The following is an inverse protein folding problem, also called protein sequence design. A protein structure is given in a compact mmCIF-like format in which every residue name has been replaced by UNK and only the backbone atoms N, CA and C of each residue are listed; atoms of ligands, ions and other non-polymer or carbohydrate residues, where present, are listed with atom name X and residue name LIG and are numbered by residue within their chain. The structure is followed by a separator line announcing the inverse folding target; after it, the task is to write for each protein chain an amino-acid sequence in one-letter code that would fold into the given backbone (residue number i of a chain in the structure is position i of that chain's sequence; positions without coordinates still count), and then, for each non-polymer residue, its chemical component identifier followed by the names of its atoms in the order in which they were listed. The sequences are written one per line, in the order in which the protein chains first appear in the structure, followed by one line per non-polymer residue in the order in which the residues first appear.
data_IF_045461915585
#
_entry.id   IF_045461915585
#
_cell.length_a   1.000
_cell.length_b   1.000
_cell.length_c   1.000
_cell.angle_alpha   90.00
_cell.angle_beta   90.00
_cell.angle_gamma   90.00
#
_symmetry.space_group_name_H-M   'P 1'
#
loop_
_entity.id
_entity.type
_entity.pdbx_description
1 polymer ?
#
# COMPACT_ATOMS: atom_id res chain seq x y z
N UNK A 1 9.66 -73.96 -0.30
CA UNK A 1 9.21 -72.86 -0.22
C UNK A 1 9.70 -72.33 0.75
N UNK A 2 10.17 -71.18 0.25
CA UNK A 2 11.11 -69.86 1.64
C UNK A 2 10.49 -69.48 2.23
N UNK A 3 11.01 -69.51 3.55
CA UNK A 3 10.75 -68.82 4.63
C UNK A 3 11.72 -67.97 5.37
N UNK A 4 12.09 -66.44 5.27
CA UNK A 4 12.62 -65.79 5.59
C UNK A 4 12.86 -65.27 6.72
N UNK A 5 13.81 -65.22 7.65
CA UNK A 5 13.92 -64.32 9.26
C UNK A 5 13.90 -62.97 9.01
N UNK A 6 13.11 -62.13 9.19
CA UNK A 6 13.42 -60.59 9.40
C UNK A 6 14.08 -60.53 10.65
N UNK A 7 14.94 -59.42 10.55
CA UNK A 7 15.60 -59.12 11.88
C UNK A 7 14.94 -57.67 12.14
N UNK A 8 14.30 -57.28 13.27
CA UNK A 8 13.08 -56.45 13.64
C UNK A 8 13.92 -55.83 14.45
N UNK A 9 14.37 -54.54 13.96
CA UNK A 9 15.31 -53.09 14.35
C UNK A 9 14.57 -52.70 14.87
N UNK A 10 14.16 -52.09 15.87
CA UNK A 10 13.37 -51.19 16.52
C UNK A 10 14.35 -50.02 16.80
N UNK A 11 14.22 -49.03 15.99
CA UNK A 11 14.40 -47.90 16.32
C UNK A 11 13.54 -46.34 16.62
N UNK A 12 13.07 -46.26 18.17
CA UNK A 12 13.11 -46.12 19.07
C UNK A 12 13.47 -44.33 18.91
N UNK A 13 13.47 -43.63 17.49
CA UNK A 13 13.23 -42.44 17.66
C UNK A 13 12.49 -41.19 17.77
N UNK A 14 12.58 -40.98 19.62
CA UNK A 14 11.96 -39.93 20.05
C UNK A 14 12.35 -38.90 19.55
N UNK A 15 11.41 -38.45 18.92
CA UNK A 15 11.56 -37.13 18.66
C UNK A 15 11.22 -35.86 19.55
N UNK A 16 11.47 -35.51 20.28
CA UNK A 16 11.16 -34.67 21.32
C UNK A 16 10.67 -33.09 20.34
N UNK A 17 9.47 -33.19 20.25
CA UNK A 17 9.04 -31.62 19.89
C UNK A 17 9.45 -30.81 20.48
N UNK A 18 10.00 -30.02 20.37
CA UNK A 18 10.31 -28.88 20.80
C UNK A 18 9.49 -28.03 20.11
N UNK A 19 7.79 -27.92 20.88
CA UNK A 19 7.06 -26.81 20.29
C UNK A 19 7.68 -25.54 21.01
N UNK A 20 8.91 -24.89 20.46
CA UNK A 20 8.53 -23.12 20.70
C UNK A 20 7.05 -23.26 20.17
N UNK A 21 6.39 -22.48 21.32
CA UNK A 21 5.26 -22.40 21.52
C UNK A 21 5.22 -20.93 19.97
N UNK A 22 4.75 -21.05 19.06
CA UNK A 22 4.08 -19.81 18.25
C UNK A 22 2.79 -19.39 19.08
N UNK A 23 2.70 -18.70 20.00
CA UNK A 23 1.61 -17.99 20.19
C UNK A 23 0.84 -17.47 19.25
N UNK A 24 -0.13 -18.58 18.33
CA UNK A 24 -0.95 -18.09 17.50
C UNK A 24 -1.50 -16.72 18.18
N UNK A 25 -1.25 -15.42 18.04
CA UNK A 25 -2.69 -14.52 18.39
C UNK A 25 -3.19 -14.46 18.04
N UNK A 26 -4.45 -14.86 18.62
CA UNK A 26 -5.91 -14.96 18.13
C UNK A 26 -6.63 -12.86 17.29
N UNK A 27 -7.30 -13.13 16.54
CA UNK A 27 -7.83 -12.10 15.87
C UNK A 27 -8.29 -10.99 16.91
N UNK A 28 -6.62 -9.92 16.36
CA UNK A 28 -6.83 -8.26 16.83
C UNK A 28 -7.65 -7.63 16.57
N UNK A 29 -8.68 -6.48 16.74
CA UNK A 29 -8.92 -5.47 16.03
C UNK A 29 -7.98 -4.30 15.92
N UNK A 30 -7.80 -4.13 14.89
CA UNK A 30 -6.66 -3.18 14.89
C UNK A 30 -7.46 -1.84 13.82
N UNK A 31 -8.09 -1.59 13.44
CA UNK A 31 -9.19 -0.51 12.96
C UNK A 31 -10.74 -0.77 13.61
N UNK A 32 -11.23 0.54 13.36
CA UNK A 32 -12.71 0.25 13.56
C UNK A 32 -13.54 1.46 13.30
N UNK A 33 -14.53 1.39 12.18
CA UNK A 33 -15.76 2.70 12.14
C UNK A 33 -16.63 2.04 13.18
N UNK A 34 -17.22 2.93 14.02
CA UNK A 34 -18.01 2.88 14.74
C UNK A 34 -19.57 3.70 14.40
N UNK A 35 -19.27 4.45 13.19
CA UNK A 35 -20.26 5.36 12.28
C UNK A 35 -20.88 4.15 11.43
N UNK A 36 -19.98 3.42 10.71
CA UNK A 36 -20.45 2.83 9.68
C UNK A 36 -20.58 1.41 10.04
N UNK A 37 -20.66 0.79 11.16
CA UNK A 37 -20.42 -0.40 11.74
C UNK A 37 -18.98 -1.16 11.04
N UNK A 38 -18.15 -0.91 11.24
CA UNK A 38 -17.20 -1.83 10.67
C UNK A 38 -15.23 -1.76 11.06
N UNK A 39 -15.16 -3.21 11.38
CA UNK A 39 -14.23 -3.59 12.18
C UNK A 39 -13.59 -4.39 11.11
N UNK A 40 -12.22 -3.76 11.08
CA UNK A 40 -11.15 -4.99 10.85
C UNK A 40 -10.30 -5.75 11.67
N UNK A 41 -10.15 -6.62 11.59
CA UNK A 41 -9.57 -7.83 12.65
C UNK A 41 -8.01 -8.49 11.79
N UNK A 42 -6.95 -8.49 12.35
CA UNK A 42 -5.64 -9.33 11.94
C UNK A 42 -4.97 -10.29 13.07
N UNK A 43 -4.51 -10.80 12.40
CA UNK A 43 -3.37 -11.74 13.50
C UNK A 43 -2.04 -10.71 13.42
N UNK A 44 -1.26 -10.47 14.63
CA UNK A 44 0.23 -10.28 14.76
C UNK A 44 0.92 -11.43 14.46
N UNK A 45 2.40 -10.89 13.44
CA UNK A 45 3.11 -11.62 13.18
C UNK A 45 4.51 -11.12 13.46
N UNK A 46 5.15 -10.96 14.62
CA UNK A 46 6.14 -9.57 14.44
C UNK A 46 5.83 -8.61 14.14
N UNK A 47 6.50 -7.79 13.60
CA UNK A 47 6.04 -6.50 13.24
C UNK A 47 5.18 -6.02 12.26
N UNK A 48 4.36 -6.99 11.69
CA UNK A 48 3.32 -6.87 10.35
C UNK A 48 1.78 -7.47 10.92
N UNK A 49 0.59 -7.10 11.06
CA UNK A 49 -0.65 -7.65 10.83
C UNK A 49 -0.32 -8.58 9.85
N UNK A 50 -0.71 -9.36 9.61
CA UNK A 50 -1.34 -10.42 8.63
C UNK A 50 -2.69 -11.25 8.41
N UNK A 51 -3.65 -12.09 7.55
CA UNK A 51 -4.42 -13.07 7.61
C UNK A 51 -5.79 -11.74 8.58
N UNK A 52 -6.40 -10.90 7.23
CA UNK A 52 -6.81 -10.07 7.82
C UNK A 52 -8.73 -10.67 7.43
N UNK A 53 -9.36 -10.07 8.27
CA UNK A 53 -10.85 -10.08 8.53
C UNK A 53 -11.54 -9.12 8.40
N UNK A 54 -12.67 -8.43 7.74
CA UNK A 54 -13.18 -7.29 7.46
C UNK A 54 -14.78 -7.97 8.11
N UNK A 55 -15.16 -7.19 9.45
CA UNK A 55 -16.70 -7.23 9.51
C UNK A 55 -17.36 -6.07 9.17
N UNK A 56 -18.34 -6.13 7.94
CA UNK A 56 -19.63 -5.48 7.45
C UNK A 56 -20.25 -5.94 7.21
N UNK A 57 -21.78 -5.30 7.44
CA UNK A 57 -22.95 -5.20 7.04
C UNK A 57 -23.66 -6.94 7.80
N UNK A 58 -22.87 -7.09 8.98
CA UNK A 58 -23.65 -8.44 9.13
C UNK A 58 -22.82 -9.33 8.59
N UNK A 59 -21.50 -9.56 7.98
CA UNK A 59 -20.97 -10.65 7.30
C UNK A 59 -19.37 -10.30 7.35
N UNK A 60 -18.96 -11.68 7.43
CA UNK A 60 -17.41 -11.58 7.61
C UNK A 60 -16.53 -11.54 6.62
N UNK A 61 -15.74 -11.39 5.46
CA UNK A 61 -14.89 -11.57 5.18
C UNK A 61 -12.85 -10.93 4.88
N UNK A 62 -12.48 -12.56 4.18
CA UNK A 62 -11.11 -13.14 4.49
C UNK A 62 -10.56 -11.96 3.25
N UNK A 63 -9.31 -11.76 4.06
CA UNK A 63 -7.98 -10.96 3.38
C UNK A 63 -6.22 -11.68 3.62
N UNK A 64 -6.36 -12.75 3.59
CA UNK A 64 -5.37 -13.80 3.92
C UNK A 64 -4.06 -13.22 3.32
N UNK A 65 -3.34 -12.19 2.12
CA UNK A 65 -2.81 -11.87 1.13
C UNK A 65 -2.49 -10.36 2.30
N UNK A 66 -3.54 -9.84 2.60
CA UNK A 66 -3.06 -8.37 3.26
C UNK A 66 -1.95 -8.20 4.67
N UNK A 67 -1.39 -6.95 4.42
CA UNK A 67 -0.24 -6.55 5.08
C UNK A 67 -0.50 -5.13 5.56
N UNK A 68 -0.09 -5.06 7.29
CA UNK A 68 -0.44 -3.59 7.70
C UNK A 68 0.79 -3.59 8.62
N UNK A 69 1.79 -2.79 9.03
CA UNK A 69 2.64 -2.59 9.76
C UNK A 69 1.91 -2.47 11.43
N UNK A 70 2.46 -3.05 12.47
CA UNK A 70 1.91 -2.87 13.83
C UNK A 70 1.98 -2.00 14.09
N UNK A 71 2.68 -0.59 13.80
CA UNK A 71 2.73 0.47 14.10
C UNK A 71 1.44 1.55 14.11
N UNK A 72 0.63 1.83 15.33
CA UNK A 72 -0.85 2.31 15.74
C UNK A 72 -0.84 4.12 14.82
N UNK A 73 0.02 4.19 15.01
CA UNK A 73 0.27 5.80 13.96
C UNK A 73 0.59 5.38 12.44
N UNK A 74 0.26 4.12 12.15
CA UNK A 74 -0.24 3.31 10.61
C UNK A 74 -0.93 2.42 10.59
N UNK A 75 -1.67 2.65 11.44
CA UNK A 75 -3.91 1.26 11.63
C UNK A 75 -4.02 1.34 10.45
N UNK A 76 -4.68 0.65 9.73
CA UNK A 76 -5.10 1.01 8.78
C UNK A 76 -6.49 1.97 8.84
N UNK A 77 -6.65 3.01 7.29
CA UNK A 77 -7.77 3.32 7.28
C UNK A 77 -8.49 2.93 6.82
N UNK A 78 -10.20 3.30 7.66
CA UNK A 78 -11.90 2.85 6.84
C UNK A 78 -12.30 3.72 6.46
N UNK A 79 -12.75 3.99 5.27
CA UNK A 79 -13.55 5.20 4.60
C UNK A 79 -14.47 4.59 4.08
N UNK A 80 -16.05 5.01 4.30
CA UNK A 80 -17.31 4.42 3.63
C UNK A 80 -18.00 6.02 2.99
N UNK A 81 -17.87 5.92 2.04
CA UNK A 81 -18.16 7.43 0.83
C UNK A 81 -18.66 6.88 -0.21
N UNK A 82 -19.51 7.80 -0.94
CA UNK A 82 -19.41 7.89 -2.59
C UNK A 82 -18.27 8.40 -2.70
N UNK A 83 -17.59 7.63 -3.86
CA UNK A 83 -16.39 8.67 -4.29
C UNK A 83 -16.67 8.60 -5.93
N UNK A 84 -17.46 7.90 -6.30
CA UNK A 84 -17.79 7.79 -7.62
C UNK A 84 -19.04 8.60 -8.24
N UNK A 85 -20.16 9.28 -7.13
CA UNK A 85 -21.06 10.18 -7.79
C UNK A 85 -22.27 9.37 -8.07
N UNK A 86 -22.67 7.31 -7.58
CA UNK A 86 -23.71 6.78 -8.21
C UNK A 86 -24.64 6.82 -6.64
N UNK A 87 -24.76 7.65 -5.96
CA UNK A 87 -25.21 7.65 -4.48
C UNK A 87 -25.30 6.58 -3.59
N UNK A 88 -24.19 5.95 -3.92
CA UNK A 88 -23.71 4.58 -2.95
C UNK A 88 -22.46 4.74 -2.44
N UNK A 89 -22.22 3.55 -1.39
CA UNK A 89 -20.83 4.24 -0.74
C UNK A 89 -19.73 2.84 -1.27
N UNK A 90 -18.86 3.81 -1.77
CA UNK A 90 -17.88 2.56 -1.47
C UNK A 90 -16.94 2.14 -0.08
N UNK A 91 -16.50 1.29 0.23
CA UNK A 91 -15.99 0.83 1.65
C UNK A 91 -14.12 1.06 0.58
N UNK A 92 -13.48 1.86 1.26
CA UNK A 92 -12.11 2.17 1.15
C UNK A 92 -11.41 1.47 2.29
N UNK A 93 -10.04 0.60 2.12
CA UNK A 93 -9.44 0.65 2.89
C UNK A 93 -8.34 0.77 3.11
N UNK A 94 -7.34 1.87 3.18
CA UNK A 94 -5.81 2.32 3.09
C UNK A 94 -4.75 1.36 3.97
N UNK A 95 -4.32 0.38 3.85
CA UNK A 95 -2.82 -0.27 4.54
C UNK A 95 -1.91 0.41 4.32
N UNK A 96 -0.91 0.25 5.45
CA UNK A 96 0.42 0.73 5.44
C UNK A 96 1.38 0.09 5.39
N UNK A 97 2.37 -0.71 4.62
CA UNK A 97 3.25 -1.87 4.37
C UNK A 97 4.54 -1.67 4.36
N UNK A 98 4.99 -0.07 4.70
CA UNK A 98 6.05 -0.13 5.28
C UNK A 98 6.16 1.60 5.63
N UNK A 99 7.03 2.14 6.39
CA UNK A 99 7.01 3.13 6.85
C UNK A 99 8.59 3.49 7.28
N UNK A 100 8.89 4.69 7.07
CA UNK A 100 10.40 4.74 7.91
C UNK A 100 11.07 5.99 7.26
N UNK A 101 12.29 6.93 7.23
CA UNK A 101 12.90 8.19 6.86
C UNK A 101 12.35 7.71 5.50
N UNK A 102 11.95 8.62 4.51
CA UNK A 102 12.21 8.89 3.38
C UNK A 102 10.99 7.48 2.64
N UNK A 103 10.27 6.43 3.63
CA UNK A 103 9.62 5.65 2.98
C UNK A 103 8.10 5.81 3.63
N UNK A 104 7.31 5.28 3.05
CA UNK A 104 5.84 4.87 3.77
C UNK A 104 5.39 4.33 1.99
N UNK A 105 4.82 3.21 2.66
CA UNK A 105 4.51 2.34 1.47
C UNK A 105 2.73 1.99 2.09
N UNK A 106 1.91 2.64 1.02
CA UNK A 106 0.52 2.36 1.61
C UNK A 106 -0.31 1.47 0.12
N UNK A 107 -1.00 1.09 0.34
CA UNK A 107 -1.73 0.09 -0.37
C UNK A 107 -3.45 0.28 -0.17
N UNK A 108 -4.34 0.25 -1.77
CA UNK A 108 -5.68 0.93 -0.97
C UNK A 108 -6.25 -0.08 -2.14
N UNK A 109 -7.62 -0.50 -0.81
CA UNK A 109 -8.63 -1.42 -1.91
C UNK A 109 -9.62 -0.80 -1.55
N UNK A 110 -10.63 -0.97 -2.92
CA UNK A 110 -11.98 -0.34 -2.86
C UNK A 110 -12.92 -1.74 -3.46
N UNK A 111 -13.89 -1.28 -2.29
CA UNK A 111 -14.79 -2.17 -2.87
C UNK A 111 -16.55 -1.66 -2.57
N UNK A 112 -17.66 -2.55 -3.53
CA UNK A 112 -19.03 -2.19 -3.82
C UNK A 112 -19.70 -2.79 -2.48
N UNK A 113 -20.56 -2.66 -2.38
CA UNK A 113 -21.72 -3.86 -1.23
C UNK A 113 -22.78 -3.69 -1.99
N UNK A 114 -22.87 -4.21 -2.91
CA UNK A 114 -24.43 -4.75 -3.79
C UNK A 114 -24.86 -6.52 -3.50
N UNK A 115 -24.43 -7.14 -3.20
CA UNK A 115 -24.74 -8.09 -2.68
C UNK A 115 -23.37 -9.69 -1.60
N UNK A 116 -23.43 -8.61 -1.25
CA UNK A 116 -21.72 -8.55 -0.16
C UNK A 116 -20.82 -7.94 -0.57
N UNK A 117 -19.27 -8.14 -0.32
CA UNK A 117 -18.77 -7.46 -0.82
C UNK A 117 -17.60 -7.68 -2.21
N UNK A 118 -17.74 -6.71 -2.98
CA UNK A 118 -17.33 -7.25 -3.83
C UNK A 118 -15.81 -5.86 -4.73
N UNK A 119 -14.54 -6.92 -4.69
CA UNK A 119 -13.38 -5.97 -5.10
C UNK A 119 -13.78 -4.84 -6.65
N UNK A 120 -13.44 -3.56 -6.18
CA UNK A 120 -12.92 -2.70 -7.09
C UNK A 120 -11.22 -2.53 -7.97
N UNK A 121 -11.57 -3.07 -8.75
CA UNK A 121 -9.79 -2.68 -9.24
C UNK A 121 -9.28 -1.11 -9.09
N UNK A 122 -8.24 -0.45 -8.50
CA UNK A 122 -7.61 0.51 -8.41
C UNK A 122 -6.61 0.73 -9.49
N UNK A 123 -6.24 0.98 -10.71
CA UNK A 123 -5.36 1.39 -11.47
C UNK A 123 -3.15 1.66 -10.43
N UNK A 124 -2.31 0.80 -10.87
CA UNK A 124 -1.57 1.24 -9.73
C UNK A 124 -0.85 2.33 -10.25
N UNK A 125 -0.67 3.17 -9.09
CA UNK A 125 -0.21 4.56 -9.51
C UNK A 125 1.20 4.17 -10.00
N UNK A 126 2.13 3.05 -9.61
CA UNK A 126 3.67 3.20 -10.06
C UNK A 126 3.44 3.03 -11.85
N UNK A 127 2.66 2.17 -12.32
CA UNK A 127 2.37 1.76 -13.22
C UNK A 127 2.00 2.71 -14.46
N UNK A 128 0.97 3.63 -14.29
CA UNK A 128 0.62 5.22 -14.49
C UNK A 128 1.74 5.98 -14.40
N UNK A 129 2.61 5.94 -13.60
CA UNK A 129 4.01 7.61 -12.97
C UNK A 129 4.99 6.78 -14.56
N UNK A 130 5.10 4.77 -14.68
CA UNK A 130 5.92 4.56 -15.66
C UNK A 130 5.69 4.75 -17.16
N UNK A 131 4.59 4.43 -17.00
CA UNK A 131 3.97 5.03 -18.26
C UNK A 131 3.74 6.80 -18.85
N UNK A 132 3.47 7.35 -18.10
CA UNK A 132 2.75 8.52 -18.85
C UNK A 132 4.05 9.87 -18.07
N UNK A 133 5.14 9.44 -17.35
CA UNK A 133 6.02 10.51 -16.61
C UNK A 133 7.28 10.22 -17.00
N UNK A 134 7.59 11.25 -17.59
CA UNK A 134 9.23 11.15 -17.78
C UNK A 134 9.95 12.04 -17.30
N UNK A 135 11.60 12.06 -16.90
CA UNK A 135 12.10 12.82 -15.84
C UNK A 135 13.57 12.89 -16.57
N UNK A 136 13.83 14.00 -16.19
CA UNK A 136 15.59 14.03 -16.52
C UNK A 136 15.90 15.27 -15.16
N UNK A 137 17.15 14.14 -14.48
CA UNK A 137 17.67 15.08 -13.72
C UNK A 137 19.00 15.51 -13.73
N UNK A 138 19.88 16.67 -13.36
CA UNK A 138 21.21 16.88 -13.42
C UNK A 138 21.38 17.85 -12.10
N UNK A 139 22.85 18.27 -11.62
CA UNK A 139 23.31 19.02 -10.86
C UNK A 139 22.38 20.21 -10.21
N UNK A 140 21.62 20.97 -11.27
CA UNK A 140 21.09 21.92 -11.32
C UNK A 140 19.62 22.02 -10.96
N UNK A 141 19.24 21.34 -11.79
CA UNK A 141 17.49 21.01 -12.26
C UNK A 141 17.27 19.64 -12.24
N UNK A 142 15.59 19.60 -11.77
CA UNK A 142 14.59 18.54 -11.96
C UNK A 142 13.64 18.60 -13.08
N UNK A 143 13.90 17.98 -14.15
CA UNK A 143 12.18 18.23 -14.95
C UNK A 143 11.56 17.15 -15.19
N UNK A 144 10.46 17.27 -14.86
CA UNK A 144 9.39 16.14 -15.10
C UNK A 144 8.67 16.98 -16.28
N UNK A 145 8.40 15.66 -17.32
CA UNK A 145 7.55 15.65 -17.94
C UNK A 145 6.44 15.00 -17.99
N UNK A 146 4.74 15.49 -17.84
CA UNK A 146 3.54 14.48 -17.75
C UNK A 146 2.96 15.05 -19.08
N UNK A 147 2.59 14.43 -20.41
CA UNK A 147 2.02 15.33 -21.54
C UNK A 147 2.81 15.91 -22.05
N UNK A 148 2.01 16.79 -22.14
CA UNK A 148 2.94 18.49 -22.98
C UNK A 148 3.06 18.86 -22.12
N UNK A 149 2.93 19.41 -20.73
CA UNK A 149 3.35 20.02 -19.52
C UNK A 149 4.46 19.85 -19.25
N UNK A 150 5.61 20.51 -18.95
CA UNK A 150 7.13 20.39 -18.73
C UNK A 150 7.27 21.25 -17.22
N UNK A 151 7.63 20.77 -15.54
CA UNK A 151 7.87 21.10 -14.94
C UNK A 151 9.78 21.20 -14.91
N UNK A 152 9.94 22.37 -14.09
CA UNK A 152 11.48 22.07 -14.36
C UNK A 152 11.72 22.78 -12.76
N UNK A 153 12.25 22.25 -11.81
CA UNK A 153 12.73 22.83 -10.75
C UNK A 153 14.34 22.84 -9.88
N UNK A 154 14.37 23.99 -9.53
CA UNK A 154 15.87 24.37 -9.29
C UNK A 154 16.14 23.58 -7.89
N UNK A 155 17.16 23.01 -8.41
CA UNK A 155 17.42 21.88 -6.67
C UNK A 155 19.31 22.30 -6.22
N UNK A 156 19.26 23.36 -6.65
CA UNK A 156 20.48 24.08 -6.30
C UNK A 156 20.39 24.85 -4.97
N UNK A 157 19.41 25.15 -4.39
CA UNK A 157 19.17 25.49 -3.28
C UNK A 157 18.88 24.46 -1.84
N UNK A 158 19.31 23.14 -2.38
CA UNK A 158 19.23 22.05 -1.57
C UNK A 158 20.62 21.51 -1.45
N UNK A 159 21.66 21.75 -2.08
CA UNK A 159 23.17 21.92 -1.45
C UNK A 159 23.65 20.32 -1.70
N UNK A 160 22.92 19.51 -2.66
CA UNK A 160 22.98 18.67 -2.98
C UNK A 160 24.58 17.93 -3.66
N UNK A 161 25.07 17.12 -2.28
CA UNK A 161 26.91 16.30 -2.92
C UNK A 161 26.50 15.33 -4.26
N UNK A 162 27.13 16.13 -5.60
CA UNK A 162 27.21 15.03 -7.02
C UNK A 162 27.20 13.74 -6.63
N UNK A 163 27.75 13.19 -5.62
CA UNK A 163 27.75 11.94 -4.99
C UNK A 163 26.51 11.15 -4.62
N UNK A 164 25.41 12.24 -3.81
CA UNK A 164 24.67 11.98 -3.00
C UNK A 164 23.33 12.59 -4.22
N UNK A 165 23.63 12.64 -5.23
CA UNK A 165 22.45 13.14 -6.19
C UNK A 165 22.34 11.63 -7.11
N UNK A 166 20.82 11.00 -7.41
CA UNK A 166 20.81 9.75 -8.09
C UNK A 166 21.01 9.85 -9.35
N UNK A 167 20.50 8.95 -10.19
CA UNK A 167 21.01 9.23 -11.44
C UNK A 167 19.59 9.88 -12.00
N UNK A 168 18.40 9.31 -11.12
CA UNK A 168 17.09 9.91 -12.28
C UNK A 168 16.06 10.24 -10.69
N UNK A 169 14.93 10.93 -11.62
CA UNK A 169 13.98 11.15 -10.08
C UNK A 169 13.21 9.77 -9.62
N UNK A 170 13.42 9.14 -8.15
CA UNK A 170 13.01 7.78 -8.20
C UNK A 170 11.62 7.32 -7.61
N UNK A 171 10.68 7.27 -7.75
CA UNK A 171 9.34 6.80 -7.26
C UNK A 171 9.19 5.86 -6.85
N UNK A 172 8.09 5.86 -5.55
CA UNK A 172 7.46 4.91 -4.63
C UNK A 172 8.70 4.50 -3.80
N UNK A 173 9.33 5.73 -3.25
CA UNK A 173 9.74 5.45 -1.73
C UNK A 173 8.63 6.10 -0.98
N UNK A 174 7.94 6.79 -1.41
CA UNK A 174 6.63 7.38 -0.73
C UNK A 174 5.26 7.41 -1.66
N UNK A 175 4.60 6.38 -1.29
CA UNK A 175 3.25 6.46 -2.10
C UNK A 175 2.01 6.42 -1.04
N UNK A 176 1.43 7.73 -1.06
CA UNK A 176 0.21 7.75 -0.10
C UNK A 176 -1.15 7.94 -0.91
N UNK A 177 -2.39 7.45 -0.29
CA UNK A 177 -3.77 7.26 -0.69
C UNK A 177 -4.09 8.24 0.42
N UNK A 178 -5.35 8.96 -0.43
CA UNK A 178 -6.21 9.68 0.45
C UNK A 178 -7.91 9.70 -0.19
N UNK A 179 -8.67 9.82 0.57
CA UNK A 179 -10.20 10.04 0.13
C UNK A 179 -10.16 11.84 0.71
N UNK A 180 -10.46 12.52 -0.48
CA UNK A 180 -10.05 14.05 -0.35
C UNK A 180 -11.60 14.53 -1.43
N UNK A 181 -12.57 15.45 -0.86
CA UNK A 181 -13.99 15.79 -1.49
C UNK A 181 -14.62 14.80 -2.49
N UNK A 182 -14.76 13.40 -1.98
CA UNK A 182 -15.43 12.35 -2.64
C UNK A 182 -14.45 11.90 -3.90
N UNK A 183 -13.06 12.05 -3.77
CA UNK A 183 -12.18 11.47 -5.15
C UNK A 183 -11.10 10.63 -4.38
N UNK A 184 -10.46 9.41 -4.26
CA UNK A 184 -10.03 8.75 -4.30
C UNK A 184 -8.29 9.37 -5.28
N UNK A 185 -7.55 9.68 -4.40
CA UNK A 185 -6.01 10.05 -4.50
C UNK A 185 -5.17 9.85 -4.11
N UNK A 186 -3.95 8.99 -4.98
CA UNK A 186 -2.59 8.94 -4.89
C UNK A 186 -1.38 10.41 -4.85
N UNK A 187 -0.93 10.15 -3.40
CA UNK A 187 0.79 11.10 -3.79
C UNK A 187 1.43 10.67 -3.83
N UNK A 188 2.67 10.74 -4.81
CA UNK A 188 3.70 9.98 -4.90
C UNK A 188 5.16 10.76 -4.93
N UNK A 189 5.78 10.72 -3.90
CA UNK A 189 7.05 11.55 -3.85
C UNK A 189 8.35 11.28 -5.11
N UNK A 190 8.67 12.16 -5.66
CA UNK A 190 9.85 12.02 -6.47
C UNK A 190 10.73 12.87 -5.57
N UNK A 191 12.20 11.49 -5.39
CA UNK A 191 13.43 11.81 -4.73
C UNK A 191 14.42 11.58 -5.67
N UNK A 192 15.11 12.69 -5.16
CA UNK A 192 16.69 13.03 -5.97
C UNK A 192 17.85 12.86 -5.36
N UNK A 193 17.67 12.14 -3.86
CA UNK A 193 18.99 11.72 -3.12
C UNK A 193 18.13 11.05 -1.60
N UNK A 194 19.35 10.64 -0.96
CA UNK A 194 18.71 9.82 0.52
C UNK A 194 17.47 10.81 1.18
N UNK A 195 18.02 11.91 0.99
CA UNK A 195 17.35 12.98 2.26
C UNK A 195 16.54 13.80 1.46
N UNK A 196 16.39 14.02 0.14
CA UNK A 196 15.81 15.02 -0.84
C UNK A 196 14.29 14.99 -1.68
N UNK A 197 13.97 15.49 -1.43
CA UNK A 197 12.63 15.39 -2.79
C UNK A 197 12.49 16.54 -3.46
N UNK A 198 12.16 16.71 -4.76
CA UNK A 198 11.67 17.83 -5.52
C UNK A 198 9.97 18.28 -5.56
N UNK A 199 9.28 16.93 -5.14
CA UNK A 199 8.13 17.27 -5.15
C UNK A 199 7.13 16.33 -5.04
N UNK A 200 5.71 16.13 -5.39
CA UNK A 200 5.07 15.10 -5.38
C UNK A 200 4.22 14.79 -6.86
N UNK A 201 4.39 13.67 -7.42
CA UNK A 201 2.93 13.22 -8.47
C UNK A 201 1.96 12.86 -7.36
N UNK A 202 0.84 13.37 -8.27
CA UNK A 202 -0.68 13.51 -7.59
C UNK A 202 -1.55 13.20 -9.24
N UNK A 203 -2.15 11.79 -8.62
CA UNK A 203 -3.21 11.47 -9.51
C UNK A 203 -4.62 11.28 -8.50
N UNK A 204 -5.47 11.73 -9.31
CA UNK A 204 -6.67 11.61 -8.94
C UNK A 204 -7.31 10.70 -10.18
N UNK A 205 -7.91 9.65 -8.90
CA UNK A 205 -9.12 8.50 -9.72
C UNK A 205 -10.19 9.17 -10.44
N UNK A 206 -10.82 8.47 -11.40
CA UNK A 206 -12.42 8.28 -11.67
C UNK A 206 -12.76 7.28 -11.73
N UNK A 207 -13.76 6.51 -11.48
CA UNK A 207 -14.40 4.93 -11.67
C UNK A 207 -15.04 5.03 -13.36
N UNK A 208 -14.30 4.28 -13.80
CA UNK A 208 -14.14 4.15 -15.29
C UNK A 208 -14.03 2.54 -15.83
N UNK A 209 -14.70 2.43 -16.95
CA UNK A 209 -14.90 1.08 -17.13
C UNK A 209 -14.91 0.16 -16.16
N UNK A 210 -15.12 -0.14 -15.09
CA UNK A 210 -15.57 -0.79 -14.06
C UNK A 210 -14.56 -1.18 -13.24
N UNK A 211 -13.56 0.00 -12.86
CA UNK A 211 -12.28 0.22 -11.72
C UNK A 211 -11.78 1.68 -11.29
N UNK A 212 -11.25 1.74 -10.82
CA UNK A 212 -10.44 3.57 -10.81
C UNK A 212 -9.09 3.63 -11.25
N UNK A 213 -9.49 4.92 -12.70
CA UNK A 213 -8.61 5.26 -13.60
C UNK A 213 -7.64 6.34 -12.85
N UNK A 214 -6.88 6.59 -13.48
CA UNK A 214 -6.17 8.16 -13.78
C UNK A 214 -7.44 9.21 -14.47
N UNK A 215 -7.93 10.15 -13.95
CA UNK A 215 -8.02 10.93 -14.18
C UNK A 215 -7.18 12.13 -14.94
N UNK A 216 -6.39 12.45 -13.48
CA UNK A 216 -5.48 13.50 -14.17
C UNK A 216 -4.17 12.97 -13.41
N UNK A 217 -3.42 13.12 -13.62
CA UNK A 217 -1.60 13.60 -13.40
C UNK A 217 -1.52 14.70 -13.41
N UNK A 218 -0.67 15.41 -12.08
CA UNK A 218 -0.18 16.39 -12.11
C UNK A 218 0.92 16.58 -11.34
N UNK A 219 2.13 17.53 -11.48
CA UNK A 219 3.04 17.38 -10.17
C UNK A 219 3.07 18.77 -9.61
N UNK A 220 3.19 18.24 -8.17
CA UNK A 220 3.14 19.40 -7.52
C UNK A 220 4.45 19.59 -6.24
N UNK A 221 5.44 20.47 -6.49
CA UNK A 221 6.61 21.40 -6.85
C UNK A 221 6.86 21.37 -4.96
N UNK A 222 7.91 21.28 -4.21
CA UNK A 222 8.07 21.72 -3.10
C UNK A 222 8.90 23.00 -3.29
N UNK A 223 8.46 24.04 -2.25
CA UNK A 223 8.89 25.12 -2.23
C UNK A 223 10.46 25.03 -1.30
N UNK A 224 11.50 25.46 -2.27
CA UNK A 224 12.93 25.58 -1.06
C UNK A 224 13.66 26.89 -0.82
#
# INVERSE_FOLDING_TARGET
MKKYIIFTVAFLLVVTLNKAGATIEEYTVIAKSDKDDITVYAKKMGGLYRDFKIDFKGETYFRPYWMNVTNPTYAPQIIYEDINKDAKKELIIILTKGYGTGVVDQEVYVYRNTNGLFDVLVDDPMAIIYKDVKTKLTTEKAEIRIGDKIYKVDITPLEIKPTNLFEGIAFGGVIKYEVKDHQLIATISGQISPASFVGEIVIVYEYRDSMYQAKSIEFQRYNF
#
